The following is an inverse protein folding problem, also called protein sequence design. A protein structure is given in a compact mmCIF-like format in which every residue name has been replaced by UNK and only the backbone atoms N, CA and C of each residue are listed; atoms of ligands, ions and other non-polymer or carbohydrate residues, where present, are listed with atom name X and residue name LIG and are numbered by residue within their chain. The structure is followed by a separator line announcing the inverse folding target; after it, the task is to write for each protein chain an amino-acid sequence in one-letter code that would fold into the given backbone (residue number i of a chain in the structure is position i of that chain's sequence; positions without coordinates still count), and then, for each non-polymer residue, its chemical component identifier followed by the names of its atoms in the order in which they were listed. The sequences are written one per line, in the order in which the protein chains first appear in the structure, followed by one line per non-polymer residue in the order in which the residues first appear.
data_IF_782627104978
#
_entry.id   IF_782627104978
#
_cell.length_a   1.000
_cell.length_b   1.000
_cell.length_c   1.000
_cell.angle_alpha   90.00
_cell.angle_beta   90.00
_cell.angle_gamma   90.00
#
_symmetry.space_group_name_H-M   'P 1'
#
loop_
_entity.id
_entity.type
_entity.pdbx_description
1 polymer ?
2 non-polymer ?
3 non-polymer ?
4 water ?
#
# COMPACT_ATOMS: atom_id res chain seq x y z
N UNK A 21 17.55 6.05 23.65
CA UNK A 21 18.46 4.92 23.59
C UNK A 21 19.39 5.01 22.39
N UNK A 22 19.68 3.87 21.77
CA UNK A 22 20.56 3.82 20.60
C UNK A 22 20.75 2.49 19.86
N UNK A 23 21.37 2.51 18.66
CA UNK A 23 21.53 1.29 17.79
C UNK A 23 22.64 1.36 16.71
N UNK A 24 23.03 0.26 16.05
CA UNK A 24 24.10 0.41 15.04
C UNK A 24 23.79 -0.35 13.75
N UNK A 25 23.95 0.33 12.63
CA UNK A 25 23.69 -0.26 11.33
C UNK A 25 24.85 0.04 10.38
N UNK A 26 25.59 -1.02 10.01
CA UNK A 26 26.75 -0.94 9.09
C UNK A 26 27.76 0.05 9.61
N UNK A 27 28.15 -0.11 10.88
CA UNK A 27 29.06 0.81 11.53
C UNK A 27 28.37 2.05 12.11
N UNK A 28 27.53 2.70 11.31
CA UNK A 28 26.91 3.98 11.71
C UNK A 28 25.88 3.82 12.84
N UNK A 29 25.81 4.86 13.67
CA UNK A 29 25.02 4.83 14.89
C UNK A 29 23.80 5.73 14.74
N UNK A 30 22.68 5.26 15.29
CA UNK A 30 21.41 5.99 15.25
C UNK A 30 20.80 5.94 16.64
N UNK A 31 20.28 7.06 17.08
CA UNK A 31 19.56 7.11 18.33
C UNK A 31 18.08 7.02 18.07
N UNK A 32 17.41 6.25 18.88
CA UNK A 32 15.97 6.01 18.74
C UNK A 32 15.17 7.18 19.29
N UNK A 33 14.11 7.58 18.59
CA UNK A 33 13.20 8.65 19.03
C UNK A 33 11.88 8.06 19.53
N UNK A 34 11.31 7.16 18.76
CA UNK A 34 10.15 6.40 19.23
C UNK A 34 9.97 5.18 18.35
N UNK A 35 9.11 4.30 18.79
CA UNK A 35 8.60 3.24 17.95
C UNK A 35 7.45 3.84 17.16
N UNK A 36 7.25 3.33 15.95
CA UNK A 36 6.15 3.72 15.07
C UNK A 36 5.13 2.59 14.99
N UNK A 37 5.60 1.35 14.93
CA UNK A 37 4.69 0.22 14.70
C UNK A 37 5.32 -1.14 15.00
N UNK A 38 4.52 -2.21 14.83
CA UNK A 38 4.98 -3.59 15.09
C UNK A 38 4.15 -4.64 14.32
N UNK A 39 4.58 -5.90 14.38
CA UNK A 39 3.94 -6.99 13.62
C UNK A 39 4.94 -8.06 13.18
N UNK A 40 4.44 -9.25 12.82
CA UNK A 40 5.30 -10.41 12.52
C UNK A 40 6.16 -10.73 13.73
N UNK A 41 7.42 -10.33 13.68
CA UNK A 41 8.21 -10.06 14.88
C UNK A 41 9.27 -8.99 14.53
N UNK A 42 8.76 -7.77 14.37
CA UNK A 42 9.53 -6.66 13.82
C UNK A 42 8.97 -5.33 14.27
N UNK A 43 9.85 -4.39 14.63
CA UNK A 43 9.43 -3.06 15.03
C UNK A 43 9.95 -2.07 14.01
N UNK A 44 9.23 -0.96 13.84
CA UNK A 44 9.74 0.16 13.07
C UNK A 44 9.97 1.34 14.01
N UNK A 45 11.15 1.95 13.95
CA UNK A 45 11.50 3.10 14.77
C UNK A 45 11.85 4.33 13.98
N UNK A 46 11.56 5.49 14.57
CA UNK A 46 12.06 6.74 14.08
C UNK A 46 13.36 7.00 14.81
N UNK A 47 14.36 7.55 14.12
CA UNK A 47 15.72 7.59 14.62
C UNK A 47 16.51 8.74 14.02
N UNK A 48 17.60 9.09 14.71
CA UNK A 48 18.48 10.16 14.24
C UNK A 48 19.87 9.62 14.03
N UNK A 49 20.52 10.06 12.97
CA UNK A 49 21.91 9.66 12.72
C UNK A 49 22.94 10.65 13.30
N UNK A 50 24.21 10.40 13.02
CA UNK A 50 25.34 11.23 13.43
C UNK A 50 25.22 12.68 12.94
N UNK A 51 24.55 12.91 11.82
CA UNK A 51 24.36 14.25 11.28
C UNK A 51 23.03 14.91 11.69
N UNK A 52 22.37 14.32 12.70
CA UNK A 52 21.02 14.73 13.15
C UNK A 52 19.91 14.68 12.09
N UNK A 53 20.10 13.86 11.04
CA UNK A 53 19.04 13.60 10.07
C UNK A 53 18.14 12.49 10.58
N UNK A 54 16.88 12.59 10.20
CA UNK A 54 15.84 11.68 10.70
C UNK A 54 15.60 10.53 9.68
N UNK A 55 15.35 9.32 10.19
CA UNK A 55 15.19 8.13 9.35
C UNK A 55 14.22 7.20 9.99
N UNK A 56 13.82 6.17 9.24
CA UNK A 56 13.06 5.06 9.82
C UNK A 56 13.83 3.76 9.64
N UNK A 57 14.10 3.07 10.73
CA UNK A 57 14.80 1.79 10.75
C UNK A 57 13.83 0.67 11.09
N UNK A 58 13.65 -0.30 10.19
CA UNK A 58 12.84 -1.47 10.51
C UNK A 58 13.75 -2.59 10.97
N UNK A 59 13.40 -3.20 12.09
CA UNK A 59 14.17 -4.27 12.67
C UNK A 59 13.33 -5.53 12.50
N UNK A 60 13.93 -6.62 12.03
CA UNK A 60 13.23 -7.93 11.96
C UNK A 60 14.07 -8.97 12.68
N UNK A 61 13.39 -9.77 13.49
CA UNK A 61 14.03 -10.78 14.32
C UNK A 61 13.83 -12.10 13.63
N UNK A 62 14.93 -12.73 13.21
CA UNK A 62 14.85 -13.95 12.40
C UNK A 62 14.87 -15.28 13.21
N UNK A 63 15.02 -15.20 14.53
CA UNK A 63 15.17 -16.40 15.38
C UNK A 63 14.13 -17.52 15.16
N UNK A 64 12.92 -17.18 14.71
CA UNK A 64 11.88 -18.18 14.43
C UNK A 64 11.50 -18.27 12.95
N UNK A 65 12.35 -17.76 12.08
CA UNK A 65 12.05 -17.71 10.64
C UNK A 65 12.49 -19.00 9.95
N UNK A 66 11.54 -19.68 9.31
CA UNK A 66 11.85 -20.84 8.47
C UNK A 66 12.59 -20.38 7.21
N UNK A 67 13.02 -21.32 6.38
CA UNK A 67 13.77 -20.95 5.17
C UNK A 67 12.93 -20.24 4.12
N UNK A 68 11.65 -20.62 4.06
CA UNK A 68 10.74 -20.02 3.10
C UNK A 68 10.58 -18.53 3.43
N UNK A 69 10.11 -18.29 4.64
CA UNK A 69 10.02 -16.96 5.24
C UNK A 69 11.24 -16.10 4.91
N UNK A 70 12.40 -16.66 5.24
CA UNK A 70 13.67 -15.99 5.01
C UNK A 70 13.88 -15.65 3.57
N UNK A 71 13.41 -16.49 2.65
CA UNK A 71 13.68 -16.22 1.22
C UNK A 71 12.74 -15.16 0.69
N UNK A 72 11.51 -15.21 1.15
CA UNK A 72 10.55 -14.15 0.91
C UNK A 72 11.11 -12.77 1.34
N UNK A 73 11.83 -12.67 2.47
CA UNK A 73 12.37 -11.38 2.95
C UNK A 73 13.59 -10.91 2.12
N UNK A 74 14.50 -11.83 1.84
CA UNK A 74 15.60 -11.54 0.94
C UNK A 74 15.00 -11.12 -0.39
N UNK A 75 13.80 -11.64 -0.71
CA UNK A 75 13.19 -11.31 -1.98
C UNK A 75 12.61 -9.92 -1.97
N UNK A 76 11.93 -9.51 -0.90
CA UNK A 76 11.40 -8.14 -0.96
C UNK A 76 12.54 -7.19 -0.82
N UNK A 77 13.47 -7.49 0.08
CA UNK A 77 14.59 -6.60 0.27
C UNK A 77 15.26 -6.35 -1.10
N UNK A 78 15.52 -7.39 -1.88
CA UNK A 78 16.12 -7.19 -3.22
C UNK A 78 15.26 -6.35 -4.15
N UNK A 79 13.96 -6.64 -4.21
CA UNK A 79 13.03 -5.85 -5.08
C UNK A 79 13.00 -4.42 -4.65
N UNK A 80 12.97 -4.16 -3.35
CA UNK A 80 12.96 -2.76 -2.90
C UNK A 80 14.26 -2.06 -3.27
N UNK A 81 15.35 -2.76 -3.03
CA UNK A 81 16.65 -2.25 -3.42
C UNK A 81 16.67 -1.87 -4.90
N UNK A 82 16.12 -2.74 -5.75
CA UNK A 82 16.15 -2.53 -7.20
C UNK A 82 15.24 -1.41 -7.70
N UNK A 83 14.00 -1.43 -7.24
CA UNK A 83 12.97 -0.51 -7.73
C UNK A 83 13.12 0.93 -7.24
N UNK A 84 14.05 1.12 -6.33
CA UNK A 84 14.44 2.45 -5.87
C UNK A 84 14.81 3.35 -6.98
N UNK A 85 15.66 2.85 -7.88
CA UNK A 85 16.10 3.61 -9.05
C UNK A 85 14.92 4.06 -9.89
N UNK A 86 13.95 3.16 -10.06
CA UNK A 86 12.96 3.33 -11.13
C UNK A 86 11.81 4.24 -10.80
N UNK A 87 11.54 4.50 -9.52
CA UNK A 87 10.52 5.47 -9.14
C UNK A 87 10.75 6.01 -7.75
N UNK A 88 10.41 7.29 -7.62
CA UNK A 88 10.44 7.99 -6.34
C UNK A 88 9.06 7.95 -5.64
N UNK A 89 8.15 7.15 -6.19
CA UNK A 89 6.92 6.75 -5.50
C UNK A 89 7.16 5.44 -4.77
N UNK A 90 8.42 5.02 -4.74
CA UNK A 90 8.81 3.91 -3.90
C UNK A 90 9.67 4.44 -2.78
N UNK A 91 9.54 3.84 -1.62
CA UNK A 91 10.20 4.33 -0.44
C UNK A 91 11.69 4.16 -0.56
N UNK A 92 12.45 5.17 -0.15
CA UNK A 92 13.89 5.10 -0.26
C UNK A 92 14.38 4.16 0.83
N UNK A 93 15.24 3.23 0.42
CA UNK A 93 15.97 2.36 1.30
C UNK A 93 17.43 2.79 1.18
N UNK A 94 17.97 3.36 2.25
CA UNK A 94 19.31 3.94 2.22
C UNK A 94 20.36 2.91 2.53
N UNK A 95 20.05 1.99 3.44
CA UNK A 95 21.05 1.03 3.85
C UNK A 95 20.40 -0.11 4.56
N UNK A 96 21.16 -1.19 4.75
CA UNK A 96 20.70 -2.29 5.54
C UNK A 96 21.83 -3.17 6.00
N UNK A 97 21.54 -3.85 7.12
CA UNK A 97 22.42 -4.84 7.73
C UNK A 97 21.63 -6.13 7.94
N UNK A 98 22.17 -7.23 7.44
CA UNK A 98 21.47 -8.51 7.52
C UNK A 98 22.40 -9.63 7.96
N UNK A 99 21.91 -10.42 8.92
CA UNK A 99 22.64 -11.50 9.59
C UNK A 99 21.66 -12.64 9.79
N UNK A 100 22.07 -13.65 10.55
CA UNK A 100 21.19 -14.78 10.82
C UNK A 100 20.20 -14.51 11.94
N UNK A 101 20.47 -13.49 12.76
CA UNK A 101 19.62 -13.18 13.90
C UNK A 101 18.58 -12.14 13.54
N UNK A 102 19.00 -11.15 12.77
CA UNK A 102 18.16 -9.98 12.50
C UNK A 102 18.44 -9.34 11.13
N UNK A 103 17.49 -8.53 10.69
CA UNK A 103 17.72 -7.55 9.65
C UNK A 103 17.48 -6.13 10.20
N UNK A 104 18.30 -5.15 9.78
CA UNK A 104 17.99 -3.72 9.95
C UNK A 104 17.88 -3.06 8.60
N UNK A 105 16.82 -2.31 8.37
CA UNK A 105 16.71 -1.48 7.19
C UNK A 105 16.60 0.01 7.50
N UNK A 106 17.58 0.78 7.02
CA UNK A 106 17.52 2.21 7.12
C UNK A 106 16.73 2.80 5.94
N UNK A 107 15.58 3.38 6.26
CA UNK A 107 14.70 3.93 5.27
C UNK A 107 14.39 5.39 5.52
N UNK A 108 14.03 6.06 4.46
CA UNK A 108 13.36 7.35 4.51
C UNK A 108 12.12 7.23 5.40
N UNK A 109 11.84 8.28 6.19
CA UNK A 109 10.71 8.34 7.19
C UNK A 109 9.47 9.08 6.64
N UNK A 110 8.29 8.52 6.81
CA UNK A 110 7.08 9.24 6.39
C UNK A 110 6.60 10.12 7.53
N UNK A 111 5.57 10.93 7.27
CA UNK A 111 4.92 11.70 8.33
C UNK A 111 3.79 10.86 8.91
N UNK A 112 3.13 10.14 8.03
CA UNK A 112 2.04 9.30 8.46
C UNK A 112 1.68 8.35 7.32
N UNK A 113 1.19 7.16 7.64
CA UNK A 113 0.67 6.28 6.60
C UNK A 113 -0.70 6.77 6.21
N UNK A 114 -1.23 6.21 5.13
CA UNK A 114 -2.43 6.73 4.52
C UNK A 114 -3.65 6.22 5.26
N UNK A 115 -3.59 5.02 5.83
CA UNK A 115 -4.75 4.53 6.55
C UNK A 115 -5.07 5.44 7.72
N UNK A 116 -4.06 5.74 8.52
CA UNK A 116 -4.22 6.64 9.66
C UNK A 116 -4.62 8.03 9.21
N UNK A 117 -3.99 8.55 8.16
CA UNK A 117 -4.30 9.89 7.69
C UNK A 117 -5.76 10.01 7.24
N UNK A 118 -6.30 8.94 6.66
CA UNK A 118 -7.70 8.94 6.21
C UNK A 118 -8.69 8.67 7.34
N UNK A 119 -8.26 7.99 8.41
CA UNK A 119 -9.12 7.79 9.57
C UNK A 119 -9.45 9.13 10.19
N UNK A 120 -8.45 9.98 10.36
CA UNK A 120 -8.60 11.26 11.05
C UNK A 120 -8.78 12.42 10.08
N UNK A 121 -9.60 12.20 9.06
CA UNK A 121 -9.86 13.21 8.06
C UNK A 121 -11.38 13.31 7.84
N UNK A 122 -11.87 14.54 7.80
CA UNK A 122 -13.31 14.82 7.67
C UNK A 122 -13.80 14.72 6.21
N UNK A 123 -12.98 15.24 5.30
CA UNK A 123 -13.26 15.22 3.87
C UNK A 123 -11.97 15.63 3.18
N UNK A 124 -11.88 15.36 1.87
CA UNK A 124 -10.60 15.49 1.15
C UNK A 124 -10.67 16.58 0.07
N UNK A 125 -9.72 17.51 0.11
CA UNK A 125 -9.53 18.44 -1.00
C UNK A 125 -9.43 17.59 -2.28
N UNK A 126 -10.40 17.74 -3.20
CA UNK A 126 -10.39 16.95 -4.45
C UNK A 126 -9.10 17.08 -5.27
N UNK A 127 -8.32 18.12 -5.01
CA UNK A 127 -6.98 18.24 -5.60
C UNK A 127 -6.02 17.25 -4.94
N UNK A 128 -5.96 17.27 -3.61
CA UNK A 128 -5.06 16.39 -2.88
C UNK A 128 -5.30 14.94 -3.32
N UNK A 129 -6.57 14.58 -3.42
CA UNK A 129 -7.01 13.28 -3.89
C UNK A 129 -6.51 12.85 -5.28
N UNK A 130 -6.74 13.69 -6.28
CA UNK A 130 -6.22 13.45 -7.63
C UNK A 130 -4.70 13.27 -7.59
N UNK A 131 -4.03 14.09 -6.81
CA UNK A 131 -2.59 13.96 -6.65
C UNK A 131 -2.13 12.67 -5.98
N UNK A 132 -2.92 12.16 -5.04
CA UNK A 132 -2.57 10.92 -4.38
C UNK A 132 -2.74 9.75 -5.35
N UNK A 133 -3.90 9.70 -6.01
CA UNK A 133 -4.19 8.75 -7.06
C UNK A 133 -3.01 8.70 -8.09
N UNK A 134 -2.60 9.85 -8.56
CA UNK A 134 -1.47 9.90 -9.49
C UNK A 134 -0.31 9.12 -8.88
N UNK A 135 0.00 9.40 -7.62
CA UNK A 135 1.08 8.71 -6.93
C UNK A 135 0.87 7.22 -6.84
N UNK A 136 -0.35 6.81 -6.45
CA UNK A 136 -0.64 5.41 -6.29
C UNK A 136 -0.45 4.74 -7.65
N UNK A 137 -1.06 5.32 -8.67
CA UNK A 137 -0.96 4.77 -10.01
C UNK A 137 0.48 4.61 -10.47
N UNK A 138 1.30 5.63 -10.26
CA UNK A 138 2.73 5.52 -10.65
C UNK A 138 3.42 4.38 -9.91
N UNK A 139 3.23 4.32 -8.61
CA UNK A 139 3.94 3.33 -7.81
C UNK A 139 3.55 1.90 -8.16
N UNK A 140 2.26 1.62 -8.22
CA UNK A 140 1.77 0.31 -8.57
C UNK A 140 2.15 -0.10 -10.01
N UNK A 141 2.08 0.83 -10.96
CA UNK A 141 2.59 0.59 -12.33
C UNK A 141 4.02 0.13 -12.30
N UNK A 142 4.79 0.72 -11.40
CA UNK A 142 6.22 0.41 -11.37
C UNK A 142 6.48 -1.05 -11.05
N UNK A 143 5.82 -1.56 -10.02
CA UNK A 143 6.10 -2.93 -9.59
C UNK A 143 5.58 -3.89 -10.66
N UNK A 144 4.55 -3.48 -11.41
CA UNK A 144 4.02 -4.29 -12.51
C UNK A 144 5.06 -4.36 -13.63
N UNK A 145 5.80 -3.30 -13.89
CA UNK A 145 6.79 -3.37 -14.94
C UNK A 145 7.86 -4.37 -14.59
N UNK A 146 8.08 -4.63 -13.31
CA UNK A 146 9.13 -5.57 -12.90
C UNK A 146 8.62 -6.97 -12.55
N UNK A 147 7.41 -7.30 -13.02
CA UNK A 147 6.84 -8.63 -12.81
C UNK A 147 5.96 -8.84 -11.58
N UNK A 148 5.84 -7.84 -10.72
CA UNK A 148 5.17 -8.00 -9.43
C UNK A 148 3.73 -7.56 -9.47
N UNK A 149 2.84 -8.43 -9.04
CA UNK A 149 1.46 -8.08 -8.69
C UNK A 149 1.34 -8.12 -7.16
N UNK A 150 0.92 -7.03 -6.54
CA UNK A 150 0.79 -7.00 -5.07
C UNK A 150 -0.38 -7.87 -4.57
N UNK A 151 -1.57 -7.68 -5.16
CA UNK A 151 -2.75 -8.50 -4.86
C UNK A 151 -3.39 -8.34 -3.46
N UNK A 152 -2.83 -7.48 -2.63
CA UNK A 152 -3.31 -7.23 -1.29
C UNK A 152 -3.08 -5.78 -0.89
N UNK A 153 -3.41 -4.86 -1.80
CA UNK A 153 -3.20 -3.43 -1.55
C UNK A 153 -4.26 -2.87 -0.61
N UNK A 154 -3.80 -2.09 0.36
CA UNK A 154 -4.67 -1.41 1.32
C UNK A 154 -4.01 -0.05 1.51
N UNK A 155 -4.72 0.91 2.12
CA UNK A 155 -4.15 2.22 2.34
C UNK A 155 -2.93 2.17 3.22
N UNK A 156 -2.89 1.18 4.10
CA UNK A 156 -1.73 1.03 4.98
C UNK A 156 -0.43 0.78 4.20
N UNK A 157 -0.51 0.36 2.93
CA UNK A 157 0.68 0.11 2.13
C UNK A 157 1.28 1.40 1.63
N UNK A 158 0.52 2.48 1.77
CA UNK A 158 0.92 3.78 1.33
C UNK A 158 1.23 4.69 2.47
N UNK A 159 2.32 5.44 2.29
CA UNK A 159 2.91 6.31 3.27
C UNK A 159 3.06 7.70 2.66
N UNK A 160 2.77 8.74 3.43
CA UNK A 160 2.77 10.11 2.96
C UNK A 160 4.08 10.76 3.40
N UNK A 161 4.69 11.52 2.49
CA UNK A 161 6.06 11.99 2.61
C UNK A 161 6.22 13.21 1.68
N UNK A 162 6.22 14.42 2.26
CA UNK A 162 6.32 15.68 1.48
C UNK A 162 5.11 15.88 0.56
N UNK A 163 3.94 15.53 1.07
CA UNK A 163 2.73 15.61 0.26
C UNK A 163 2.64 14.54 -0.80
N UNK A 164 3.67 13.70 -0.95
CA UNK A 164 3.63 12.55 -1.88
C UNK A 164 3.33 11.23 -1.19
N UNK A 165 2.53 10.41 -1.86
CA UNK A 165 2.44 8.98 -1.50
C UNK A 165 3.57 8.14 -2.07
N UNK A 166 4.10 7.27 -1.21
CA UNK A 166 5.09 6.30 -1.59
C UNK A 166 4.67 4.94 -1.08
N UNK A 167 4.81 3.93 -1.95
CA UNK A 167 4.53 2.54 -1.62
C UNK A 167 5.59 1.95 -0.73
N UNK A 168 5.14 1.27 0.32
CA UNK A 168 6.02 0.78 1.37
C UNK A 168 6.40 -0.68 1.15
N UNK A 169 5.42 -1.54 0.86
CA UNK A 169 5.70 -2.97 0.66
C UNK A 169 5.08 -3.53 -0.62
N UNK A 170 5.45 -4.75 -0.96
CA UNK A 170 5.12 -5.35 -2.27
C UNK A 170 4.40 -6.69 -2.22
N UNK A 171 4.47 -7.45 -1.12
CA UNK A 171 4.20 -8.93 -1.15
C UNK A 171 5.29 -9.82 -0.54
N UNK A 172 5.04 -10.21 0.72
CA UNK A 172 5.87 -11.13 1.53
C UNK A 172 4.87 -11.86 2.47
N UNK A 173 5.34 -12.74 3.37
CA UNK A 173 4.55 -13.08 4.57
C UNK A 173 4.53 -11.88 5.54
N UNK A 174 3.96 -10.75 5.08
CA UNK A 174 4.20 -9.41 5.66
C UNK A 174 2.97 -8.83 6.37
N UNK A 175 3.20 -8.17 7.50
CA UNK A 175 2.13 -7.61 8.32
C UNK A 175 2.59 -6.44 9.20
N UNK A 176 1.83 -5.35 9.18
CA UNK A 176 2.12 -4.18 10.00
C UNK A 176 0.85 -3.57 10.62
N UNK A 177 1.08 -2.70 11.61
CA UNK A 177 0.00 -2.05 12.36
C UNK A 177 0.59 -0.94 13.25
N UNK A 178 0.00 0.28 13.22
CA UNK A 178 0.54 1.34 14.10
C UNK A 178 0.25 1.09 15.59
N UNK A 179 0.87 1.86 16.49
CA UNK A 179 0.53 1.81 17.92
C UNK A 179 0.87 3.09 18.70
N UNK A 187 -6.28 0.41 12.32
CA UNK A 187 -6.96 -0.79 11.84
C UNK A 187 -6.02 -1.99 11.85
N UNK A 188 -6.55 -3.15 11.49
CA UNK A 188 -5.76 -4.37 11.45
C UNK A 188 -5.60 -4.86 10.01
N UNK A 189 -5.29 -6.14 9.84
CA UNK A 189 -5.13 -6.73 8.53
C UNK A 189 -6.27 -7.66 8.13
N UNK A 190 -6.10 -8.35 7.01
CA UNK A 190 -7.10 -9.26 6.51
C UNK A 190 -8.19 -8.39 5.94
N UNK A 191 -8.61 -7.44 6.78
CA UNK A 191 -9.59 -6.43 6.40
C UNK A 191 -10.58 -7.02 5.45
N UNK A 192 -10.17 -7.21 4.20
CA UNK A 192 -11.08 -7.74 3.20
C UNK A 192 -12.12 -6.82 2.53
N UNK A 193 -11.87 -5.52 2.57
CA UNK A 193 -12.73 -4.54 1.86
C UNK A 193 -12.05 -4.07 0.57
N UNK A 194 -10.77 -4.42 0.42
CA UNK A 194 -10.00 -4.05 -0.76
C UNK A 194 -9.77 -5.27 -1.63
N UNK A 195 -10.33 -6.40 -1.21
CA UNK A 195 -10.09 -7.66 -1.88
C UNK A 195 -10.92 -7.73 -3.15
N UNK A 196 -10.32 -8.15 -4.27
CA UNK A 196 -11.04 -8.29 -5.53
C UNK A 196 -11.70 -9.64 -5.68
N UNK A 197 -12.81 -9.71 -6.44
CA UNK A 197 -13.55 -10.93 -6.73
C UNK A 197 -12.67 -12.13 -7.02
N UNK A 198 -11.74 -11.99 -7.96
CA UNK A 198 -10.92 -13.11 -8.41
C UNK A 198 -10.04 -13.71 -7.32
N UNK A 199 -9.60 -12.91 -6.36
CA UNK A 199 -8.85 -13.40 -5.21
C UNK A 199 -9.70 -14.32 -4.36
N UNK A 200 -11.02 -14.06 -4.36
CA UNK A 200 -11.98 -14.85 -3.60
C UNK A 200 -12.38 -16.14 -4.36
N UNK A 201 -12.71 -16.04 -5.64
CA UNK A 201 -12.99 -17.21 -6.50
C UNK A 201 -11.82 -18.17 -6.62
N UNK A 202 -10.61 -17.70 -6.30
CA UNK A 202 -9.38 -18.50 -6.36
C UNK A 202 -9.45 -19.74 -5.46
N UNK A 203 -10.31 -19.69 -4.42
CA UNK A 203 -10.54 -20.85 -3.56
C UNK A 203 -11.88 -21.49 -3.90
N UNK A 215 -7.83 -16.46 -12.38
CA UNK A 215 -6.58 -16.35 -11.64
C UNK A 215 -6.21 -14.89 -11.27
N UNK A 216 -5.17 -14.74 -10.46
CA UNK A 216 -4.66 -13.43 -10.04
C UNK A 216 -3.78 -12.79 -11.13
N UNK A 217 -3.93 -11.48 -11.30
CA UNK A 217 -3.16 -10.75 -12.29
C UNK A 217 -3.16 -9.24 -11.95
N UNK A 218 -2.45 -8.43 -12.74
CA UNK A 218 -2.40 -6.97 -12.56
C UNK A 218 -3.75 -6.24 -12.36
N UNK A 219 -4.81 -6.72 -12.99
CA UNK A 219 -6.14 -6.14 -12.82
C UNK A 219 -6.60 -6.26 -11.37
N UNK A 220 -6.05 -7.23 -10.63
CA UNK A 220 -6.31 -7.34 -9.20
C UNK A 220 -5.92 -6.07 -8.42
N UNK A 221 -4.78 -5.47 -8.77
CA UNK A 221 -4.32 -4.24 -8.11
C UNK A 221 -5.17 -3.02 -8.47
N UNK A 222 -5.86 -3.06 -9.61
CA UNK A 222 -6.83 -2.01 -9.99
C UNK A 222 -8.09 -2.05 -9.09
N UNK A 223 -8.57 -3.23 -8.75
CA UNK A 223 -9.76 -3.34 -7.92
C UNK A 223 -9.48 -2.73 -6.53
N UNK A 224 -8.39 -3.18 -5.92
CA UNK A 224 -8.00 -2.61 -4.65
C UNK A 224 -7.76 -1.09 -4.77
N UNK A 225 -7.00 -0.63 -5.77
CA UNK A 225 -6.80 0.83 -5.89
C UNK A 225 -8.11 1.57 -6.06
N UNK A 226 -9.01 1.00 -6.86
CA UNK A 226 -10.36 1.53 -6.96
C UNK A 226 -11.05 1.68 -5.60
N UNK A 227 -11.04 0.60 -4.81
CA UNK A 227 -11.68 0.66 -3.49
C UNK A 227 -11.13 1.80 -2.64
N UNK A 228 -9.84 2.08 -2.80
CA UNK A 228 -9.17 3.09 -1.98
C UNK A 228 -9.66 4.43 -2.45
N UNK A 229 -9.79 4.56 -3.75
CA UNK A 229 -10.22 5.82 -4.30
C UNK A 229 -11.71 6.05 -3.98
N UNK A 230 -12.49 4.98 -4.04
CA UNK A 230 -13.90 5.02 -3.64
C UNK A 230 -14.01 5.57 -2.21
N UNK A 231 -13.18 5.08 -1.31
CA UNK A 231 -13.19 5.57 0.08
C UNK A 231 -12.82 7.02 0.11
N UNK A 232 -11.76 7.41 -0.59
CA UNK A 232 -11.36 8.82 -0.64
C UNK A 232 -12.42 9.70 -1.29
N UNK A 233 -13.43 9.08 -1.90
CA UNK A 233 -14.43 9.80 -2.66
C UNK A 233 -15.74 9.86 -1.84
N UNK A 234 -16.24 8.70 -1.43
CA UNK A 234 -17.51 8.61 -0.74
C UNK A 234 -17.38 8.43 0.78
N UNK A 235 -16.17 8.54 1.32
CA UNK A 235 -15.96 8.41 2.77
C UNK A 235 -15.99 7.01 3.36
N UNK A 236 -16.38 6.01 2.57
CA UNK A 236 -16.38 4.61 2.99
C UNK A 236 -15.95 3.68 1.84
N UNK A 237 -15.66 2.42 2.13
CA UNK A 237 -15.35 1.46 1.06
C UNK A 237 -16.67 0.90 0.53
N UNK A 238 -16.67 0.35 -0.71
CA UNK A 238 -17.95 -0.01 -1.34
C UNK A 238 -18.80 -1.02 -0.58
N UNK A 239 -18.18 -1.91 0.18
CA UNK A 239 -18.92 -2.91 0.94
C UNK A 239 -18.78 -2.69 2.45
N UNK A 240 -18.27 -1.54 2.85
CA UNK A 240 -17.91 -1.24 4.24
C UNK A 240 -19.04 -1.49 5.23
N UNK A 241 -20.26 -1.19 4.77
CA UNK A 241 -21.46 -1.25 5.59
C UNK A 241 -22.09 -2.64 5.55
N UNK A 242 -21.25 -3.67 5.45
CA UNK A 242 -21.71 -5.05 5.54
C UNK A 242 -20.89 -5.78 6.61
N UNK A 243 -21.38 -5.69 7.85
CA UNK A 243 -20.67 -6.18 9.02
C UNK A 243 -20.28 -7.63 8.85
N UNK A 244 -21.28 -8.45 8.58
CA UNK A 244 -21.06 -9.88 8.46
C UNK A 244 -20.00 -10.17 7.40
N UNK A 245 -18.85 -10.67 7.83
CA UNK A 245 -17.71 -10.91 6.94
C UNK A 245 -18.01 -11.82 5.74
N UNK A 246 -18.98 -12.72 5.90
CA UNK A 246 -19.33 -13.69 4.87
C UNK A 246 -20.32 -13.13 3.83
N UNK A 247 -21.30 -12.35 4.29
CA UNK A 247 -22.22 -11.65 3.37
C UNK A 247 -21.45 -10.58 2.59
N UNK A 248 -20.33 -10.14 3.14
CA UNK A 248 -19.41 -9.25 2.45
C UNK A 248 -18.68 -10.00 1.32
N UNK A 249 -18.09 -11.15 1.62
CA UNK A 249 -17.41 -11.94 0.56
C UNK A 249 -18.39 -12.36 -0.51
N UNK A 250 -19.59 -12.76 -0.12
CA UNK A 250 -20.63 -13.14 -1.10
C UNK A 250 -21.00 -11.96 -2.01
N UNK A 251 -21.13 -10.78 -1.41
CA UNK A 251 -21.48 -9.58 -2.17
C UNK A 251 -20.42 -9.20 -3.21
N UNK A 252 -19.15 -9.26 -2.81
CA UNK A 252 -18.03 -8.87 -3.66
C UNK A 252 -18.04 -9.68 -4.96
N UNK A 253 -18.30 -10.98 -4.86
CA UNK A 253 -18.30 -11.87 -6.03
C UNK A 253 -19.63 -11.99 -6.78
N UNK A 254 -20.65 -11.24 -6.36
CA UNK A 254 -22.01 -11.37 -6.90
C UNK A 254 -22.42 -10.20 -7.81
N UNK A 255 -22.57 -10.44 -9.14
CA UNK A 255 -22.88 -9.31 -10.04
C UNK A 255 -24.27 -8.68 -9.84
N UNK A 256 -25.24 -9.48 -9.42
CA UNK A 256 -26.58 -8.97 -9.14
C UNK A 256 -26.57 -7.97 -7.98
N UNK A 257 -25.56 -8.07 -7.13
CA UNK A 257 -25.30 -7.06 -6.14
C UNK A 257 -24.60 -5.91 -6.84
N UNK A 258 -25.28 -4.79 -6.98
CA UNK A 258 -24.71 -3.67 -7.72
C UNK A 258 -24.14 -2.65 -6.76
N UNK A 259 -23.04 -2.02 -7.15
CA UNK A 259 -22.41 -1.03 -6.29
C UNK A 259 -23.00 0.33 -6.62
N UNK A 260 -23.26 1.10 -5.57
CA UNK A 260 -23.82 2.43 -5.72
C UNK A 260 -22.71 3.43 -6.01
N UNK A 261 -22.86 4.21 -7.09
CA UNK A 261 -21.94 5.28 -7.41
C UNK A 261 -22.68 6.62 -7.43
N UNK A 262 -23.02 7.17 -6.24
CA UNK A 262 -23.70 8.47 -6.14
C UNK A 262 -23.08 9.56 -7.01
N UNK A 263 -23.88 10.53 -7.43
CA UNK A 263 -23.45 11.53 -8.41
C UNK A 263 -22.58 12.60 -7.77
N UNK A 264 -21.72 13.20 -8.59
CA UNK A 264 -20.73 14.15 -8.06
C UNK A 264 -20.26 15.14 -9.12
N UNK A 265 -19.79 16.30 -8.65
CA UNK A 265 -19.26 17.33 -9.57
C UNK A 265 -18.18 16.81 -10.55
N UNK A 266 -17.34 15.88 -10.08
CA UNK A 266 -16.28 15.30 -10.90
C UNK A 266 -16.77 14.02 -11.60
N UNK A 267 -17.50 14.21 -12.70
CA UNK A 267 -18.02 13.08 -13.47
C UNK A 267 -16.94 12.07 -13.80
N UNK A 268 -15.74 12.57 -14.16
CA UNK A 268 -14.58 11.74 -14.47
C UNK A 268 -14.27 10.77 -13.33
N UNK A 269 -14.05 11.31 -12.14
CA UNK A 269 -13.89 10.51 -10.93
C UNK A 269 -14.95 9.41 -10.79
N UNK A 270 -16.20 9.74 -11.12
CA UNK A 270 -17.25 8.74 -11.09
C UNK A 270 -16.95 7.61 -12.10
N UNK A 271 -16.39 7.99 -13.24
CA UNK A 271 -16.10 7.03 -14.31
C UNK A 271 -14.96 6.10 -13.93
N UNK A 272 -13.83 6.69 -13.58
CA UNK A 272 -12.69 5.91 -13.12
C UNK A 272 -13.17 4.80 -12.17
N UNK A 273 -13.96 5.19 -11.17
CA UNK A 273 -14.45 4.24 -10.15
C UNK A 273 -15.25 3.10 -10.74
N UNK A 274 -16.17 3.45 -11.63
CA UNK A 274 -16.97 2.46 -12.35
C UNK A 274 -16.06 1.55 -13.17
N UNK A 275 -14.95 2.10 -13.67
CA UNK A 275 -14.00 1.35 -14.51
C UNK A 275 -13.05 0.44 -13.72
N UNK A 276 -12.68 0.87 -12.52
CA UNK A 276 -11.84 0.01 -11.66
C UNK A 276 -12.66 -1.10 -11.01
N UNK A 277 -13.93 -0.82 -10.70
CA UNK A 277 -14.72 -1.77 -9.92
C UNK A 277 -15.60 -2.66 -10.77
N UNK A 278 -15.09 -3.07 -11.93
CA UNK A 278 -15.69 -4.12 -12.73
C UNK A 278 -15.34 -5.46 -12.11
N UNK A 279 -16.34 -6.28 -11.84
CA UNK A 279 -16.14 -7.58 -11.20
C UNK A 279 -15.42 -8.61 -12.06
N UNK A 280 -15.48 -8.47 -13.38
CA UNK A 280 -14.69 -9.33 -14.28
C UNK A 280 -13.42 -8.60 -14.70
N UNK A 281 -12.27 -9.11 -14.26
CA UNK A 281 -10.95 -8.60 -14.65
C UNK A 281 -10.82 -8.22 -16.14
N UNK A 282 -11.35 -9.04 -17.02
CA UNK A 282 -11.26 -8.75 -18.47
C UNK A 282 -12.02 -7.50 -18.86
N UNK A 283 -13.04 -7.16 -18.07
CA UNK A 283 -13.78 -5.93 -18.28
C UNK A 283 -13.10 -4.73 -17.62
N UNK A 284 -12.14 -4.99 -16.73
CA UNK A 284 -11.60 -3.95 -15.87
C UNK A 284 -10.54 -3.16 -16.63
N UNK A 285 -10.48 -1.86 -16.35
CA UNK A 285 -9.50 -0.98 -16.97
C UNK A 285 -8.10 -1.31 -16.42
N UNK A 286 -7.06 -0.87 -17.11
CA UNK A 286 -5.67 -1.18 -16.74
C UNK A 286 -4.88 0.05 -16.26
N UNK A 287 -3.72 -0.19 -15.63
CA UNK A 287 -2.94 0.91 -15.15
C UNK A 287 -2.52 1.87 -16.26
N UNK A 288 -1.98 1.35 -17.39
CA UNK A 288 -1.57 2.30 -18.45
C UNK A 288 -2.75 3.12 -18.98
N UNK A 289 -3.94 2.51 -18.97
CA UNK A 289 -5.16 3.22 -19.36
C UNK A 289 -5.50 4.30 -18.33
N UNK A 290 -5.59 3.90 -17.06
CA UNK A 290 -5.78 4.90 -15.96
C UNK A 290 -4.77 6.08 -16.05
N UNK A 291 -3.54 5.83 -16.44
CA UNK A 291 -2.59 6.96 -16.55
C UNK A 291 -2.95 7.95 -17.65
N UNK A 292 -3.59 7.46 -18.70
CA UNK A 292 -4.03 8.29 -19.83
C UNK A 292 -5.44 8.86 -19.66
N UNK A 293 -6.06 8.60 -18.50
CA UNK A 293 -7.46 8.92 -18.30
C UNK A 293 -7.63 10.41 -18.07
N UNK A 294 -8.70 10.99 -18.60
CA UNK A 294 -8.99 12.42 -18.35
C UNK A 294 -8.80 12.91 -16.88
N UNK A 295 -9.44 12.21 -15.93
CA UNK A 295 -9.27 12.44 -14.48
C UNK A 295 -7.86 12.82 -13.95
N UNK A 296 -6.80 12.21 -14.48
CA UNK A 296 -5.42 12.51 -14.00
C UNK A 296 -4.66 13.39 -14.98
N UNK A 297 -5.31 13.68 -16.08
CA UNK A 297 -4.67 14.33 -17.19
C UNK A 297 -5.25 15.75 -17.40
N UNK A 298 -6.57 15.91 -17.25
CA UNK A 298 -7.22 17.18 -17.61
C UNK A 298 -7.24 18.21 -16.49
N UNK A 299 -6.70 19.39 -16.82
CA UNK A 299 -6.76 20.66 -16.04
C UNK A 299 -5.52 20.84 -15.16
X LIG B 1 8.34 4.61 7.49
X LIG B 1 7.52 3.56 7.81
X LIG B 1 6.45 3.80 8.60
X LIG B 1 9.13 2.87 6.55
X LIG B 1 6.98 6.04 8.71
X LIG B 1 5.25 1.08 10.51
X LIG B 1 3.85 1.02 11.17
X LIG B 1 2.63 1.15 10.22
X LIG B 1 2.93 1.91 8.91
X LIG B 1 4.07 1.18 8.31
X LIG B 1 5.35 1.58 9.04
X LIG B 1 5.49 2.99 9.06
X LIG B 1 6.22 5.02 9.02
X LIG B 1 8.02 2.49 7.23
X LIG B 1 9.34 4.18 6.70
X LIG B 1 8.07 5.86 7.94
X LIG B 1 6.55 7.18 9.25
X LIG B 1 5.43 7.14 10.05
X LIG B 1 5.45 7.92 11.22
X LIG B 1 6.55 8.68 11.59
X LIG B 1 4.35 7.92 12.06
X LIG B 1 4.28 6.37 9.75
X LIG B 1 3.19 6.40 10.59
X LIG B 1 3.23 7.18 11.75
X LIG B 1 2.19 7.25 12.59
X LIG B 1 1.67 8.57 12.97
X LIG B 1 0.53 8.33 13.95
X LIG B 1 -0.43 7.45 13.34
X LIG B 1 0.03 6.09 13.24
X LIG B 1 1.56 6.01 13.14
X LIG C 1 -4.16 17.63 -9.73
X LIG C 1 -3.04 16.82 -9.38
X LIG C 1 -1.93 17.60 -8.93
X LIG C 1 -0.68 16.73 -8.77
X LIG C 1 0.31 17.05 -9.76
X LIG C 1 1.53 16.29 -9.68
X LIG C 1 1.61 15.16 -10.72
X LIG C 1 0.91 15.47 -11.93
X LIG D 1 7.72 -7.28 8.28
X LIG D 1 8.15 -8.36 7.44
X LIG D 1 9.65 -8.28 7.17
X LIG D 1 9.87 -7.84 5.83
X LIG D 1 11.17 -7.30 5.57
X LIG D 1 11.05 -6.51 4.26
X LIG D 1 10.09 -5.46 4.40
X LIG D 1 10.53 -4.19 3.90
X LIG D 1 9.33 -3.29 3.65
X LIG D 1 9.32 -2.19 4.58
X LIG D 1 8.03 -1.92 5.13
#
# INVERSE_FOLDING_TARGET
MHHHHHHSSGVDLGTENLYFQSMSVKGRIYSILKQIGSGGSSKVFQVLNEKKQIYAIKYVNLEEADNQTLDSYRNEIAYLNKLQQHSDKIIRLYDYEITDQYIYMVMECGNIDLNSWLKKKKSIDPWERKSYWKNMLEAVHTIHQHGIVHSDLKPANFLIVDGMLKLIDFGIANQMQPDTTSVVKDSQVGTVNYMPPEAIKDMSSSRENGKSKSKISPKSDVWSLGCILYYMTYGKTPFQQIINQISKLHAIIDPNHEIEFPDIPEKDLQDVLKCCLKRDPKQRISIPELLAHPYVQIQTHLVNQMAKGTTEE
8PT C4 C5 C6 C8 C2 CAU CAV CAW CAX CAY CAK N6 N1 N7 N9 N3 N2 CAM CAR CAS CAQ CAN CAO CAP NAT CAZ CBA OBB CBC CBD
7PE C11 O10 C9 C8 O7 C6 C5 O4
7PE O19 C18 C17 O16 C15 C14 O13 C12 C11 O10 C9
#
